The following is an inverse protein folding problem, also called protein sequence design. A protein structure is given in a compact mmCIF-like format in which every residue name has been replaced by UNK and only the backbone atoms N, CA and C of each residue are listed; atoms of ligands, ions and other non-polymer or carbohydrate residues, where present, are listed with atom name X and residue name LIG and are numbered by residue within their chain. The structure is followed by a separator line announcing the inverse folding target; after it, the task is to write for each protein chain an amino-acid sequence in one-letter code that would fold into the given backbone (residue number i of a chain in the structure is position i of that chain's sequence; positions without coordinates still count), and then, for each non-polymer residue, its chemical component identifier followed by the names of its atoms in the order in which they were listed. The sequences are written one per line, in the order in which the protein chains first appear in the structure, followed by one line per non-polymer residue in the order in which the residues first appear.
data_IF_436256907875
#
_entry.id   IF_436256907875
#
_cell.length_a   1.000
_cell.length_b   1.000
_cell.length_c   1.000
_cell.angle_alpha   90.00
_cell.angle_beta   90.00
_cell.angle_gamma   90.00
#
_symmetry.space_group_name_H-M   'P 1'
#
loop_
_entity.id
_entity.type
_entity.pdbx_description
1 polymer ?
#
# COMPACT_ATOMS: atom_id res chain seq x y z
N UNK A 1 -26.10 -0.89 7.91
CA UNK A 1 -24.59 -0.01 8.23
C UNK A 1 -24.11 -0.01 7.23
N UNK A 2 -23.22 0.86 6.96
CA UNK A 2 -22.33 1.07 5.18
C UNK A 2 -21.42 0.17 4.72
N UNK A 3 -21.38 0.27 3.56
CA UNK A 3 -20.10 -0.59 3.10
C UNK A 3 -19.48 0.24 2.09
N UNK A 4 -18.55 0.80 2.24
CA UNK A 4 -17.42 1.12 1.84
C UNK A 4 -16.62 0.02 0.44
N UNK A 5 -16.58 0.33 -0.72
CA UNK A 5 -16.08 0.17 -1.60
C UNK A 5 -14.92 0.52 -2.60
N UNK A 6 -14.04 0.27 -2.82
CA UNK A 6 -13.14 0.33 -3.92
C UNK A 6 -12.15 -0.59 -5.01
N UNK A 7 -12.59 0.30 -6.01
CA UNK A 7 -11.69 -0.47 -7.06
C UNK A 7 -10.69 0.47 -7.70
N UNK A 8 -9.43 -0.19 -7.19
CA UNK A 8 -8.56 1.17 -8.04
C UNK A 8 -9.05 2.75 -7.34
N UNK A 9 -9.13 3.68 -8.53
CA UNK A 9 -9.35 5.01 -8.16
C UNK A 9 -10.83 5.21 -7.90
N UNK A 10 -11.68 4.41 -8.25
CA UNK A 10 -13.21 4.04 -8.28
C UNK A 10 -13.59 3.71 -6.88
N UNK A 11 -14.18 4.57 -5.85
CA UNK A 11 -14.43 4.39 -4.77
C UNK A 11 -16.11 5.07 -4.34
N UNK A 12 -16.25 4.31 -3.47
CA UNK A 12 -18.31 4.91 -2.92
C UNK A 12 -18.41 4.23 -1.40
N UNK A 13 -19.12 5.22 -1.31
CA UNK A 13 -19.69 4.86 0.50
C UNK A 13 -21.01 4.31 -0.09
N UNK A 14 -21.98 3.28 0.22
CA UNK A 14 -23.15 3.36 0.13
C UNK A 14 -23.89 2.48 1.69
N UNK A 15 -25.38 2.41 1.69
CA UNK A 15 -25.86 2.49 3.00
C UNK A 15 -26.49 0.68 2.97
N UNK A 16 -26.58 0.06 1.52
CA UNK A 16 -26.64 -1.47 1.43
C UNK A 16 -26.30 -2.07 0.67
N UNK A 17 -26.62 -3.43 -0.02
CA UNK A 17 -26.26 -4.40 -0.30
C UNK A 17 -26.02 -3.94 -1.66
N UNK A 18 -27.67 -3.80 -2.24
CA UNK A 18 -28.16 -3.60 -3.56
C UNK A 18 -27.28 -2.07 -4.30
N UNK A 19 -27.27 -1.04 -3.57
CA UNK A 19 -26.08 -0.13 -4.05
C UNK A 19 -24.92 -0.23 -4.35
N UNK A 20 -24.61 -1.35 -3.47
CA UNK A 20 -23.23 -2.02 -3.43
C UNK A 20 -23.17 -2.54 -4.91
N UNK A 21 -24.12 -3.43 -5.13
CA UNK A 21 -24.24 -3.62 -6.80
C UNK A 21 -24.30 -3.09 -7.63
N UNK A 22 -25.09 -2.08 -7.53
CA UNK A 22 -25.25 -0.93 -8.73
C UNK A 22 -23.63 -0.48 -8.85
N UNK A 23 -23.33 0.19 -7.95
CA UNK A 23 -21.34 0.73 -8.05
C UNK A 23 -20.87 -0.78 -8.83
N UNK A 24 -20.92 -1.89 -8.70
CA UNK A 24 -20.38 -2.60 -9.36
C UNK A 24 -19.99 -3.20 -10.81
N UNK A 25 -21.66 -3.02 -11.23
CA UNK A 25 -22.60 -3.05 -12.37
C UNK A 25 -21.95 -1.78 -13.23
N UNK A 26 -21.29 -0.71 -12.12
CA UNK A 26 -21.29 0.50 -13.16
C UNK A 26 -20.09 0.54 -13.59
N UNK A 27 -18.97 -0.36 -13.53
CA UNK A 27 -17.48 -0.81 -13.35
C UNK A 27 -17.34 -2.00 -14.66
N UNK A 28 -17.27 -1.58 -16.01
CA UNK A 28 -17.44 -2.34 -17.16
C UNK A 28 -15.74 -3.68 -16.87
N UNK A 29 -15.14 -3.57 -16.14
CA UNK A 29 -14.20 -4.66 -15.47
C UNK A 29 -14.33 -5.52 -14.83
N UNK A 30 -15.63 -5.10 -14.02
CA UNK A 30 -16.36 -6.15 -13.23
C UNK A 30 -17.49 -7.23 -13.41
N UNK A 31 -17.49 -8.69 -13.87
CA UNK A 31 -18.29 -9.20 -14.05
C UNK A 31 -19.15 -9.58 -13.07
N UNK A 32 -20.33 -8.66 -12.50
CA UNK A 32 -21.44 -8.98 -12.04
C UNK A 32 -22.31 -10.28 -11.62
N UNK A 33 -21.58 -11.72 -11.38
CA UNK A 33 -22.56 -13.13 -11.44
C UNK A 33 -23.30 -13.05 -10.27
N UNK A 34 -24.76 -13.73 -10.46
CA UNK A 34 -25.36 -14.04 -9.39
C UNK A 34 -24.95 -14.71 -7.75
N UNK A 35 -23.21 -15.53 -8.07
CA UNK A 35 -22.83 -15.80 -6.79
C UNK A 35 -22.25 -14.55 -6.10
N UNK A 36 -21.47 -13.74 -7.33
CA UNK A 36 -21.36 -12.29 -6.40
C UNK A 36 -22.08 -11.49 -5.74
N UNK A 37 -23.17 -11.43 -6.46
CA UNK A 37 -24.46 -10.55 -5.74
C UNK A 37 -24.58 -11.64 -4.20
N UNK A 38 -24.67 -12.41 -4.21
CA UNK A 38 -25.27 -13.56 -3.10
C UNK A 38 -24.36 -13.14 -2.52
N UNK A 39 -22.39 -13.52 -2.50
CA UNK A 39 -22.00 -12.87 -1.67
C UNK A 39 -21.99 -11.60 -1.10
N UNK A 40 -21.90 -10.66 -1.34
CA UNK A 40 -22.36 -9.50 -0.99
C UNK A 40 -22.93 -8.93 0.08
N UNK A 41 -24.43 -9.53 -0.91
CA UNK A 41 -25.64 -9.38 0.58
C UNK A 41 -25.41 -10.57 1.53
N UNK A 42 -24.93 -11.52 1.56
CA UNK A 42 -24.43 -12.24 2.86
C UNK A 42 -23.18 -11.80 3.28
N UNK A 43 -22.46 -11.06 2.90
CA UNK A 43 -21.25 -10.42 3.54
C UNK A 43 -21.88 -9.62 4.26
N UNK A 44 -22.96 -8.19 3.51
CA UNK A 44 -24.16 -7.57 4.33
C UNK A 44 -24.36 -7.66 5.19
N UNK A 45 -24.65 -8.79 5.36
CA UNK A 45 -26.01 -9.47 6.61
C UNK A 45 -24.90 -10.03 7.66
N UNK A 46 -23.85 -10.42 7.22
CA UNK A 46 -23.24 -10.80 8.57
C UNK A 46 -22.74 -10.29 9.40
N UNK A 47 -22.11 -10.99 10.92
CA UNK A 47 -21.40 -10.11 11.70
C UNK A 47 -20.32 -10.11 11.42
N UNK A 48 -19.61 -10.33 10.26
CA UNK A 48 -18.21 -9.90 10.22
C UNK A 48 -17.83 -8.39 9.61
N UNK A 49 -16.64 -7.93 10.42
CA UNK A 49 -16.20 -6.62 9.87
C UNK A 49 -14.96 -6.80 9.37
N UNK A 50 -14.62 -7.88 9.44
CA UNK A 50 -13.01 -8.28 8.80
C UNK A 50 -13.65 -7.49 7.01
N UNK A 51 -12.78 -6.74 6.38
CA UNK A 51 -12.68 -6.67 5.01
C UNK A 51 -12.43 -7.51 3.96
N UNK A 52 -13.57 -7.57 3.31
CA UNK A 52 -13.15 -9.05 2.04
C UNK A 52 -12.90 -8.29 0.79
N UNK A 53 -11.70 -8.80 0.39
CA UNK A 53 -11.52 -8.89 -0.95
C UNK A 53 -11.55 -9.77 -2.28
N UNK A 54 -11.96 -9.15 -3.37
CA UNK A 54 -12.55 -10.12 -4.31
C UNK A 54 -11.87 -9.88 -5.61
N UNK A 55 -11.42 -11.26 -6.30
CA UNK A 55 -10.69 -11.53 -7.28
C UNK A 55 -11.22 -11.01 -8.71
N UNK A 56 -10.99 -10.07 -9.05
CA UNK A 56 -11.45 -10.01 -10.71
C UNK A 56 -10.64 -10.08 -11.62
N UNK A 57 -9.15 -9.46 -11.33
CA UNK A 57 -8.57 -10.69 -12.54
C UNK A 57 -7.03 -10.69 -11.76
N UNK A 58 -6.08 -11.62 -12.20
CA UNK A 58 -4.59 -11.44 -11.59
C UNK A 58 -3.89 -10.40 -11.18
N UNK A 59 -3.57 -9.91 -10.03
CA UNK A 59 -3.42 -8.75 -9.27
C UNK A 59 -4.47 -7.91 -9.26
N UNK A 60 -5.73 -8.06 -9.86
CA UNK A 60 -7.00 -6.91 -9.72
C UNK A 60 -7.71 -7.39 -9.20
N UNK A 61 -8.14 -6.60 -7.78
CA UNK A 61 -9.70 -6.98 -6.98
C UNK A 61 -9.67 -5.13 -6.49
N UNK A 62 -11.23 -6.02 -6.26
CA UNK A 62 -11.95 -4.62 -5.02
C UNK A 62 -11.76 -5.25 -3.45
N UNK A 63 -12.24 -4.28 -2.89
CA UNK A 63 -12.18 -4.26 -1.58
C UNK A 63 -13.59 -4.19 -1.21
N UNK A 64 -14.47 -4.61 -0.37
CA UNK A 64 -15.76 -4.08 0.49
C UNK A 64 -15.79 -4.06 2.31
N UNK A 65 -15.57 -2.58 2.34
CA UNK A 65 -15.31 -2.76 4.05
C UNK A 65 -16.62 -1.97 5.13
N UNK A 66 -17.38 -2.85 5.83
CA UNK A 66 -18.16 -2.24 6.39
C UNK A 66 -17.72 -1.20 7.42
N UNK A 67 -18.67 0.00 7.72
CA UNK A 67 -18.37 0.85 8.29
C UNK A 67 -20.01 1.65 9.21
N UNK A 68 -19.33 2.15 10.05
CA UNK A 68 -20.65 3.09 10.08
C UNK A 68 -20.10 4.29 10.21
N UNK A 69 -19.43 4.73 9.71
CA UNK A 69 -19.31 5.90 8.43
C UNK A 69 -20.21 6.74 7.96
N UNK A 70 -20.91 7.75 8.29
CA UNK A 70 -22.15 8.05 7.46
C UNK A 70 -21.72 8.99 6.17
N UNK A 71 -20.85 9.55 6.04
CA UNK A 71 -20.05 10.09 5.05
C UNK A 71 -18.54 9.72 4.79
N UNK A 72 -18.19 9.79 3.23
CA UNK A 72 -16.84 9.54 2.47
C UNK A 72 -16.00 9.79 3.35
N UNK A 73 -16.04 11.31 3.68
CA UNK A 73 -15.09 11.88 4.60
C UNK A 73 -14.83 11.59 6.16
N UNK A 74 -15.90 11.04 6.68
CA UNK A 74 -15.65 10.18 7.96
C UNK A 74 -15.08 9.04 8.17
N UNK A 75 -15.24 8.79 6.85
CA UNK A 75 -14.49 7.11 6.70
C UNK A 75 -13.34 7.59 6.53
N UNK A 76 -12.39 8.43 5.75
CA UNK A 76 -11.37 8.89 5.40
C UNK A 76 -10.79 9.54 6.17
N UNK A 77 -11.31 10.00 6.90
CA UNK A 77 -10.76 11.01 8.48
C UNK A 77 -10.31 9.64 9.52
N UNK A 78 -11.34 8.60 9.46
CA UNK A 78 -11.46 7.56 10.61
C UNK A 78 -10.45 6.11 10.23
N UNK A 79 -10.56 6.37 9.04
CA UNK A 79 -9.28 5.39 8.73
C UNK A 79 -7.46 5.57 9.29
N UNK A 80 -7.78 6.90 9.02
CA UNK A 80 -6.56 7.73 9.70
C UNK A 80 -5.99 7.37 11.75
N UNK A 81 -7.38 7.35 11.94
CA UNK A 81 -7.59 7.29 13.39
C UNK A 81 -6.84 5.50 13.85
N UNK A 82 -7.23 4.55 12.89
CA UNK A 82 -6.89 3.38 13.22
C UNK A 82 -5.48 3.14 13.49
N UNK A 83 -4.54 3.78 12.59
CA UNK A 83 -3.37 3.78 12.55
C UNK A 83 -2.45 4.20 13.66
N UNK A 84 -3.49 5.45 14.29
CA UNK A 84 -3.31 6.07 15.36
C UNK A 84 -3.91 6.16 16.96
N UNK A 85 -3.37 5.04 16.80
CA UNK A 85 -3.05 5.04 18.88
C UNK A 85 -1.86 6.12 18.93
N UNK A 86 -2.50 7.33 20.05
CA UNK A 86 -1.65 8.15 20.19
C UNK A 86 -1.60 9.48 19.58
N UNK A 87 -2.74 10.66 20.06
CA UNK A 87 -3.03 11.84 19.57
C UNK A 87 -1.97 12.47 19.16
N UNK A 88 -2.41 13.76 18.07
CA UNK A 88 -1.03 14.33 17.21
C UNK A 88 -1.87 13.89 15.71
N UNK A 89 -3.15 14.08 15.26
CA UNK A 89 -3.32 14.04 13.69
C UNK A 89 -2.91 15.21 12.65
N UNK A 90 -2.90 16.32 13.68
CA UNK A 90 -2.04 17.22 12.99
C UNK A 90 -0.71 17.09 12.58
N UNK A 91 0.43 16.75 13.81
CA UNK A 91 1.59 16.67 13.42
C UNK A 91 2.45 15.95 12.74
N UNK A 92 1.17 14.42 12.70
CA UNK A 92 1.40 13.16 11.50
C UNK A 92 1.63 13.60 9.79
N UNK A 93 0.56 14.37 9.72
CA UNK A 93 0.14 15.02 8.43
C UNK A 93 1.68 16.06 8.25
N UNK A 94 1.74 17.08 8.95
CA UNK A 94 2.93 17.57 8.96
C UNK A 94 4.32 17.42 8.88
N UNK A 95 4.41 15.77 9.67
CA UNK A 95 5.60 15.19 9.94
C UNK A 95 5.81 14.48 8.28
N UNK A 96 4.78 13.64 7.52
CA UNK A 96 4.71 13.05 5.99
C UNK A 96 4.51 13.75 5.17
N UNK A 97 4.43 15.23 5.40
CA UNK A 97 4.44 15.92 4.06
C UNK A 97 5.70 16.69 4.34
N UNK A 98 6.59 16.62 5.38
CA UNK A 98 7.71 17.30 5.47
C UNK A 98 9.01 15.83 5.10
N UNK A 99 8.90 14.52 5.07
CA UNK A 99 9.09 13.92 5.03
C UNK A 99 9.30 13.15 3.88
N UNK A 100 8.05 13.68 2.84
CA UNK A 100 7.78 13.87 1.24
C UNK A 100 9.07 14.94 0.67
N UNK A 101 8.67 16.28 1.36
CA UNK A 101 9.78 17.23 1.00
C UNK A 101 11.21 16.75 1.23
N UNK A 102 11.52 15.91 2.18
CA UNK A 102 12.70 15.98 1.91
C UNK A 102 13.10 14.55 1.14
N UNK A 103 12.30 13.85 1.22
CA UNK A 103 12.97 13.17 0.13
C UNK A 103 13.01 13.43 -1.06
N UNK A 104 12.16 13.93 -1.77
CA UNK A 104 12.57 14.49 -3.14
C UNK A 104 13.50 16.06 -3.11
N UNK A 105 13.91 16.54 -2.20
CA UNK A 105 14.97 17.83 -2.10
C UNK A 105 15.87 17.11 -2.84
N UNK A 106 16.30 17.98 -4.05
CA UNK A 106 17.38 17.93 -4.28
C UNK A 106 18.80 18.67 -3.80
N UNK A 107 19.61 17.59 -3.10
CA UNK A 107 20.60 17.86 -2.42
C UNK A 107 21.96 16.70 -2.97
N UNK A 108 22.66 17.09 -3.86
CA UNK A 108 23.66 16.39 -4.66
C UNK A 108 24.59 16.30 -3.11
N UNK A 109 24.69 14.25 -3.01
CA UNK A 109 26.21 14.32 -2.26
C UNK A 109 26.39 12.69 -1.79
N UNK A 110 26.72 12.19 -0.82
CA UNK A 110 26.90 10.86 0.08
C UNK A 110 25.36 10.63 0.56
N UNK A 111 24.45 9.79 0.11
CA UNK A 111 23.59 9.26 0.93
C UNK A 111 23.61 7.44 1.33
N UNK A 112 23.19 7.26 3.14
CA UNK A 112 23.04 6.10 3.55
C UNK A 112 21.67 5.78 3.60
N UNK A 113 21.12 4.44 2.64
CA UNK A 113 19.88 3.86 2.30
C UNK A 113 19.63 2.87 2.85
N UNK A 114 19.06 2.91 3.70
CA UNK A 114 18.33 1.56 4.81
C UNK A 114 17.07 1.36 4.35
N UNK A 115 17.02 -0.09 3.55
CA UNK A 115 15.97 -0.55 2.58
C UNK A 115 15.79 -2.40 3.61
N UNK A 116 14.16 -2.45 3.93
CA UNK A 116 13.41 -3.53 4.32
C UNK A 116 12.50 -3.98 3.58
N UNK A 117 12.59 -5.17 2.84
CA UNK A 117 12.16 -5.83 1.44
C UNK A 117 11.90 -6.70 1.94
N UNK A 118 11.07 -7.70 1.19
CA UNK A 118 10.97 -9.13 1.13
C UNK A 118 11.61 -9.94 -0.47
N UNK A 119 12.84 -10.16 0.02
CA UNK A 119 13.81 -11.10 -1.18
C UNK A 119 13.02 -12.32 -1.36
N UNK A 120 12.70 -13.16 -2.80
CA UNK A 120 12.58 -14.08 -2.65
C UNK A 120 13.52 -14.69 -2.61
N UNK A 121 13.78 -16.24 -2.27
CA UNK A 121 14.66 -17.32 -2.59
C UNK A 121 14.77 -18.90 -2.45
N UNK A 122 15.07 -19.05 -3.42
CA UNK A 122 14.74 -20.79 -3.78
C UNK A 122 15.46 -21.66 -2.86
N UNK A 123 14.72 -22.45 -1.94
CA UNK A 123 15.09 -23.32 -1.15
C UNK A 123 15.88 -24.30 -2.08
N UNK A 124 16.91 -24.48 -1.82
CA UNK A 124 17.81 -25.56 -2.76
C UNK A 124 17.53 -26.97 -2.82
N UNK A 125 17.04 -27.77 -1.47
CA UNK A 125 16.10 -28.74 -1.39
C UNK A 125 14.63 -28.77 -1.87
N UNK A 126 13.85 -28.17 -2.13
CA UNK A 126 12.72 -28.37 -2.37
C UNK A 126 12.54 -27.82 -3.83
N UNK A 127 13.53 -26.89 -4.04
CA UNK A 127 13.11 -26.01 -5.50
C UNK A 127 12.36 -25.04 -5.28
N UNK A 128 11.30 -25.43 -4.66
CA UNK A 128 10.37 -23.91 -3.89
C UNK A 128 10.82 -23.00 -3.66
N UNK A 129 9.84 -21.81 -3.39
CA UNK A 129 10.48 -20.04 -3.92
C UNK A 129 9.70 -19.56 -2.58
N UNK A 130 10.71 -18.83 -1.53
CA UNK A 130 10.05 -18.45 -0.45
C UNK A 130 10.84 -16.30 -0.17
N UNK A 131 9.63 -16.09 0.13
CA UNK A 131 9.40 -14.96 0.72
C UNK A 131 10.52 -14.69 2.14
N UNK A 132 11.26 -13.75 1.92
CA UNK A 132 12.15 -13.55 3.79
C UNK A 132 12.66 -11.98 3.20
N UNK A 133 11.99 -12.14 4.17
CA UNK A 133 12.55 -10.31 4.97
C UNK A 133 13.82 -9.82 5.11
N UNK A 134 14.14 -9.03 4.20
CA UNK A 134 15.60 -8.74 3.67
C UNK A 134 16.22 -7.12 4.64
N UNK A 135 17.07 -7.16 5.32
CA UNK A 135 17.63 -5.93 5.68
C UNK A 135 18.49 -5.51 4.90
N UNK A 136 18.84 -4.18 3.90
CA UNK A 136 19.80 -4.08 3.10
C UNK A 136 20.27 -2.50 3.32
N UNK A 137 21.37 -2.38 3.62
CA UNK A 137 21.97 -1.03 3.86
C UNK A 137 23.44 -0.48 2.79
N UNK A 138 23.37 0.87 2.46
CA UNK A 138 23.99 0.77 1.19
C UNK A 138 24.45 2.57 1.46
N UNK A 139 25.60 3.01 1.30
CA UNK A 139 25.95 4.20 0.89
C UNK A 139 26.26 4.27 -0.46
N UNK A 140 25.84 5.30 -0.84
CA UNK A 140 25.54 5.70 -2.46
C UNK A 140 25.80 7.09 -2.52
N UNK A 141 26.13 7.93 -3.85
CA UNK A 141 26.05 9.07 -4.38
C UNK A 141 24.68 8.71 -5.08
N UNK A 142 24.03 10.24 -4.27
CA UNK A 142 22.48 10.94 -5.00
C UNK A 142 22.26 11.88 -5.31
N UNK A 143 21.53 12.02 -6.39
CA UNK A 143 20.69 13.62 -6.10
C UNK A 143 19.68 14.21 -5.11
N UNK A 144 19.25 13.11 -4.46
CA UNK A 144 18.22 12.96 -3.26
C UNK A 144 18.15 11.83 -3.08
N UNK A 145 17.36 11.85 -1.41
CA UNK A 145 16.66 10.78 -0.97
C UNK A 145 16.25 9.89 -1.79
N UNK A 146 15.06 10.17 -2.97
CA UNK A 146 14.74 9.52 -4.09
C UNK A 146 15.01 8.97 -4.63
N UNK A 147 16.26 9.48 -5.24
CA UNK A 147 17.86 9.07 -6.07
C UNK A 147 18.43 8.17 -5.16
N UNK A 148 18.74 8.34 -3.87
CA UNK A 148 19.28 6.84 -3.40
C UNK A 148 18.20 5.70 -3.47
N UNK A 149 16.93 5.90 -2.89
CA UNK A 149 16.12 4.94 -3.12
C UNK A 149 16.04 4.12 -4.52
N UNK A 150 16.39 4.84 -5.42
CA UNK A 150 16.40 4.88 -7.08
C UNK A 150 17.62 3.83 -7.33
N UNK A 151 18.54 3.94 -6.47
CA UNK A 151 20.07 3.64 -7.24
C UNK A 151 19.93 2.27 -6.20
N UNK A 152 19.47 2.19 -4.83
CA UNK A 152 19.76 1.30 -4.25
C UNK A 152 19.01 0.09 -4.86
N UNK A 153 17.19 0.71 -5.35
CA UNK A 153 16.27 -0.53 -5.75
C UNK A 153 16.90 -1.33 -7.25
N UNK A 154 17.62 -0.42 -8.57
CA UNK A 154 18.32 -0.27 -9.14
C UNK A 154 19.48 -1.89 -9.27
N UNK A 155 20.44 -1.50 -7.85
CA UNK A 155 21.22 -2.25 -7.88
C UNK A 155 20.25 -3.42 -7.39
N UNK A 156 19.97 -3.55 -6.68
CA UNK A 156 19.13 -5.09 -6.16
C UNK A 156 18.61 -5.83 -7.33
N UNK A 157 17.69 -5.15 -8.40
CA UNK A 157 16.60 -5.59 -9.41
C UNK A 157 17.72 -6.51 -10.03
N UNK A 158 19.30 -6.41 -10.37
CA UNK A 158 20.03 -6.89 -10.97
C UNK A 158 20.42 -8.50 -10.25
N UNK A 159 20.26 -8.50 -8.70
CA UNK A 159 21.22 -9.15 -7.94
C UNK A 159 19.99 -10.18 -6.92
N UNK A 160 18.54 -10.10 -7.23
CA UNK A 160 17.51 -10.53 -6.53
C UNK A 160 16.82 -11.49 -7.46
N UNK A 161 15.85 -12.54 -7.00
CA UNK A 161 14.60 -13.00 -8.21
C UNK A 161 13.81 -11.64 -8.30
N UNK A 162 13.24 -11.70 -9.73
CA UNK A 162 12.76 -10.58 -9.97
C UNK A 162 11.24 -10.43 -9.75
N UNK A 163 10.51 -11.71 -8.49
CA UNK A 163 9.47 -11.80 -7.58
C UNK A 163 9.93 -11.03 -5.97
N UNK A 164 10.80 -10.94 -6.34
CA UNK A 164 11.39 -9.88 -4.81
C UNK A 164 10.44 -8.69 -4.51
N UNK A 165 10.18 -8.34 -3.86
CA UNK A 165 8.93 -7.28 -3.52
C UNK A 165 9.74 -6.09 -2.67
N UNK A 166 10.03 -5.19 -3.48
CA UNK A 166 10.58 -3.74 -2.87
C UNK A 166 9.61 -2.63 -2.60
N UNK A 167 9.77 -2.04 -1.30
CA UNK A 167 8.29 -1.07 -1.05
C UNK A 167 8.86 0.11 -1.25
N UNK A 168 7.36 0.87 -0.96
CA UNK A 168 7.87 2.10 -1.48
C UNK A 168 8.89 3.33 -1.35
N UNK A 169 9.49 4.16 -1.99
CA UNK A 169 10.40 4.89 -1.05
C UNK A 169 9.58 6.08 -0.39
N UNK A 170 8.32 6.08 -0.34
CA UNK A 170 7.62 6.97 0.90
C UNK A 170 7.10 6.22 2.28
N UNK A 171 7.43 4.70 2.32
CA UNK A 171 6.70 4.20 3.17
C UNK A 171 7.65 3.85 4.15
N UNK A 172 7.45 3.81 5.15
CA UNK A 172 8.53 3.15 6.43
C UNK A 172 9.49 2.06 6.46
N UNK A 173 9.62 1.27 5.58
CA UNK A 173 10.06 0.16 5.11
C UNK A 173 11.56 1.17 4.38
N UNK A 174 11.90 2.52 4.15
CA UNK A 174 12.80 3.00 3.27
C UNK A 174 13.04 4.03 4.52
N UNK A 175 14.70 4.20 4.85
CA UNK A 175 15.14 5.46 5.49
C UNK A 175 16.18 5.86 4.78
N UNK A 176 16.46 7.10 4.98
CA UNK A 176 18.08 7.41 4.10
C UNK A 176 18.57 8.81 5.31
N UNK A 177 19.74 8.82 4.92
CA UNK A 177 20.33 9.96 5.70
C UNK A 177 21.44 10.39 4.54
N UNK A 178 21.62 11.79 4.75
CA UNK A 178 22.77 12.57 4.18
C UNK A 178 23.91 12.86 4.42
N UNK A 179 24.56 12.39 4.35
CA UNK A 179 26.16 12.23 5.05
C UNK A 179 27.03 13.36 4.78
N UNK A 180 27.09 14.23 3.48
CA UNK A 180 27.83 15.17 3.14
C UNK A 180 28.17 15.40 1.38
N UNK A 181 28.48 16.58 1.13
CA UNK A 181 29.05 16.80 -0.39
C UNK A 181 29.88 15.70 -0.60
N UNK A 182 29.56 14.81 -1.77
CA UNK A 182 31.13 14.95 -2.50
C UNK A 182 31.65 16.19 -3.07
N UNK A 183 33.01 16.20 -3.32
CA UNK A 183 34.21 17.07 -3.73
C UNK A 183 34.20 15.84 -5.12
#
# INVERSE_FOLDING_TARGET
MNLYLRYFDKETLVSNADEAIDFLRSIQEIAVTPDLEADIRDYAASEVFFPKRYKVRAHVYFIVIKTVAATMLDFKQKKGLRASGNGNGQDRRSAADNQMARLVEERAGWYEGDLDFKRVVMVPSTGKHEYRDTHFVARCKANSGQDCYNRIVEHLRDRVDTRSQFPSAKGKNFRFKYLGMWK
#
